data_IF_882982138533
#
_entry.id   IF_882982138533
#
_cell.length_a   1.000
_cell.length_b   1.000
_cell.length_c   1.000
_cell.angle_alpha   90.00
_cell.angle_beta   90.00
_cell.angle_gamma   90.00
#
_symmetry.space_group_name_H-M   'P 1'
#
loop_
_entity.id
_entity.type
_entity.pdbx_description
1 polymer ?
#
# COMPACT_ATOMS: atom_id res chain seq x y z
N UNK A 1 -17.72 -8.69 10.69
CA UNK A 1 -16.50 -8.64 8.86
C UNK A 1 -15.48 -7.94 9.17
N UNK A 2 -14.98 -8.84 8.10
CA UNK A 2 -13.28 -8.91 7.71
C UNK A 2 -13.04 -7.33 7.19
N UNK A 3 -11.75 -7.05 7.82
CA UNK A 3 -11.74 -5.25 7.34
C UNK A 3 -10.11 -5.06 6.81
N UNK A 4 -10.01 -4.57 5.87
CA UNK A 4 -9.00 -4.41 5.06
C UNK A 4 -8.47 -3.06 5.05
N UNK A 5 -6.85 -2.60 4.95
CA UNK A 5 -6.62 -1.38 5.20
C UNK A 5 -5.81 -1.40 3.56
N UNK A 6 -6.08 -0.49 2.82
CA UNK A 6 -5.34 -0.12 1.49
C UNK A 6 -5.27 1.28 1.44
N UNK A 7 -4.20 1.88 0.62
CA UNK A 7 -3.85 2.90 0.11
C UNK A 7 -4.33 2.63 -1.90
N UNK A 8 -4.85 4.26 -1.83
CA UNK A 8 -5.02 4.26 -3.51
C UNK A 8 -3.12 4.46 -4.13
N UNK A 9 -3.31 4.04 -5.64
CA UNK A 9 -1.99 4.37 -6.21
C UNK A 9 -2.11 5.72 -6.81
N UNK A 10 -1.83 7.12 -6.24
CA UNK A 10 -2.00 7.80 -6.57
C UNK A 10 -0.56 8.64 -6.95
N UNK A 11 0.11 8.22 -6.06
CA UNK A 11 1.76 8.25 -6.36
C UNK A 11 2.07 6.91 -6.68
N UNK A 12 2.05 5.77 -7.15
CA UNK A 12 2.21 4.96 -7.29
C UNK A 12 3.32 4.59 -9.07
N UNK A 13 4.83 4.51 -8.58
CA UNK A 13 5.72 4.57 -9.59
C UNK A 13 6.91 3.82 -9.05
N UNK A 14 7.90 3.06 -10.02
CA UNK A 14 8.88 2.33 -9.76
C UNK A 14 9.73 3.33 -9.35
N UNK A 15 10.63 3.81 -8.49
CA UNK A 15 11.28 5.23 -8.39
C UNK A 15 12.49 4.64 -7.72
N UNK A 16 13.01 3.04 -7.34
CA UNK A 16 14.19 2.47 -6.97
C UNK A 16 13.65 0.99 -7.08
N UNK A 17 15.09 0.47 -7.06
CA UNK A 17 15.16 -0.89 -6.88
C UNK A 17 15.27 -1.39 -5.51
N UNK A 18 14.27 -1.83 -5.04
CA UNK A 18 14.72 -2.43 -3.44
C UNK A 18 14.58 -4.01 -3.44
N UNK A 19 13.47 -5.04 -4.51
CA UNK A 19 13.81 -6.50 -4.45
C UNK A 19 13.58 -6.89 -6.02
N UNK A 20 14.03 -8.02 -6.33
CA UNK A 20 14.56 -8.53 -7.44
C UNK A 20 13.54 -8.32 -8.88
N UNK A 21 12.34 -7.73 -8.36
CA UNK A 21 10.81 -7.58 -9.38
C UNK A 21 11.04 -6.20 -9.90
N UNK A 22 11.54 -4.93 -8.98
CA UNK A 22 11.75 -3.68 -9.65
C UNK A 22 12.59 -3.52 -10.92
N UNK A 23 12.22 -2.75 -11.24
CA UNK A 23 13.42 -2.14 -12.94
C UNK A 23 13.04 -0.77 -13.18
N UNK A 24 13.80 0.08 -12.42
CA UNK A 24 13.45 1.42 -12.86
C UNK A 24 13.24 1.99 -14.19
N UNK A 25 13.59 1.01 -15.21
CA UNK A 25 13.55 1.15 -16.51
C UNK A 25 12.08 0.56 -17.02
N UNK A 26 11.59 -0.06 -16.24
CA UNK A 26 10.03 -0.45 -16.95
C UNK A 26 9.04 -0.06 -15.93
N UNK A 27 8.64 1.07 -16.00
CA UNK A 27 7.78 1.78 -15.50
C UNK A 27 6.49 1.11 -15.36
N UNK A 28 5.42 1.27 -14.13
CA UNK A 28 4.21 0.84 -13.69
C UNK A 28 2.97 1.97 -14.94
N UNK A 29 2.21 1.59 -15.50
CA UNK A 29 1.52 2.43 -16.36
C UNK A 29 0.39 3.04 -14.95
N UNK A 30 0.16 4.22 -14.49
CA UNK A 30 -0.73 4.91 -14.47
C UNK A 30 -2.01 4.72 -14.32
N UNK A 31 -2.49 4.65 -15.54
CA UNK A 31 -3.95 4.53 -15.54
C UNK A 31 -4.17 2.50 -15.52
N UNK A 32 -3.58 2.34 -15.64
CA UNK A 32 -3.48 0.07 -15.32
C UNK A 32 -3.57 0.20 -13.93
N UNK A 33 -2.30 1.11 -13.45
CA UNK A 33 -2.57 0.75 -12.11
C UNK A 33 -3.82 0.87 -11.34
N UNK A 34 -4.13 2.05 -11.51
CA UNK A 34 -5.77 2.96 -11.17
C UNK A 34 -6.35 2.12 -11.11
N UNK A 35 -6.48 1.44 -12.34
CA UNK A 35 -7.93 0.31 -12.59
C UNK A 35 -7.44 -1.08 -11.86
N UNK A 36 -6.45 -1.72 -11.67
CA UNK A 36 -6.54 -3.12 -10.81
C UNK A 36 -6.36 -2.55 -10.06
N UNK A 37 -6.34 -1.19 -9.12
CA UNK A 37 -6.50 -1.60 -8.13
C UNK A 37 -7.82 -1.44 -7.44
N UNK A 38 -8.43 -0.69 -8.41
CA UNK A 38 -9.91 -0.27 -8.32
C UNK A 38 -10.75 -1.07 -8.17
N UNK A 39 -10.12 -2.51 -9.52
CA UNK A 39 -10.74 -3.86 -9.21
C UNK A 39 -11.27 -4.69 -7.89
N UNK A 40 -9.90 -4.68 -7.42
CA UNK A 40 -9.59 -5.24 -6.71
C UNK A 40 -9.95 -4.88 -4.92
N UNK A 41 -10.03 -3.14 -4.93
CA UNK A 41 -11.00 -2.40 -4.25
C UNK A 41 -12.60 -2.71 -3.80
N UNK A 42 -12.94 -2.69 -5.18
CA UNK A 42 -14.51 -3.59 -5.48
C UNK A 42 -15.15 -5.07 -5.60
N UNK A 43 -14.01 -5.50 -5.91
CA UNK A 43 -14.04 -7.22 -5.27
C UNK A 43 -14.06 -7.20 -3.45
N UNK A 44 -13.64 -6.68 -3.48
CA UNK A 44 -13.80 -7.08 -1.98
C UNK A 44 -15.09 -6.19 -0.94
N UNK A 45 -15.23 -5.04 -1.50
CA UNK A 45 -16.43 -4.64 -0.85
C UNK A 45 -17.55 -5.21 -1.51
N UNK A 46 -17.54 -5.67 -2.65
CA UNK A 46 -19.11 -5.67 -3.34
C UNK A 46 -19.27 -7.84 -3.47
N UNK A 47 -18.06 -8.06 -3.68
CA UNK A 47 -18.16 -9.59 -3.54
C UNK A 47 -17.98 -10.29 -2.25
N UNK A 48 -17.21 -10.13 -1.69
CA UNK A 48 -16.24 -10.49 -0.56
C UNK A 48 -17.25 -9.89 0.64
N UNK A 49 -17.68 -9.05 0.87
CA UNK A 49 -18.67 -7.77 1.82
C UNK A 49 -17.32 -7.73 3.33
N UNK A 50 -16.37 -7.37 2.54
CA UNK A 50 -15.33 -7.09 3.42
C UNK A 50 -15.42 -5.33 3.47
N UNK A 51 -15.20 -4.65 5.08
CA UNK A 51 -14.79 -3.45 4.97
C UNK A 51 -13.29 -2.91 4.55
N UNK A 52 -13.50 -1.74 3.71
CA UNK A 52 -12.38 -1.61 3.27
C UNK A 52 -12.20 -0.22 4.07
N UNK A 53 -11.12 0.37 4.20
CA UNK A 53 -10.25 1.61 5.06
C UNK A 53 -9.26 1.77 4.26
N UNK A 54 -9.11 3.01 3.91
CA UNK A 54 -8.19 3.86 3.15
C UNK A 54 -7.91 5.01 3.57
N UNK A 55 -5.69 4.76 4.03
CA UNK A 55 -4.94 5.56 4.36
C UNK A 55 -4.78 6.32 2.90
N UNK A 56 -4.39 7.97 3.29
CA UNK A 56 -3.75 9.14 2.17
C UNK A 56 -2.87 8.58 1.12
N UNK A 57 -2.48 8.53 0.45
CA UNK A 57 -0.95 8.29 -0.66
C UNK A 57 -0.68 9.62 -0.12
N UNK A 58 1.04 9.31 -0.03
CA UNK A 58 2.22 10.73 0.08
C UNK A 58 3.24 10.35 -1.21
N UNK A 59 2.83 11.67 -2.12
CA UNK A 59 4.30 11.97 -2.84
C UNK A 59 5.25 11.30 -2.69
N UNK A 60 6.49 10.56 -3.01
CA UNK A 60 7.96 10.21 -2.47
C UNK A 60 7.57 8.88 -1.82
N UNK A 61 6.24 8.35 -1.90
CA UNK A 61 6.13 6.99 -0.86
C UNK A 61 5.69 6.19 -1.73
N UNK A 62 5.80 6.32 -3.08
CA UNK A 62 5.06 5.21 -4.22
C UNK A 62 4.81 3.70 -3.57
N UNK A 63 5.30 3.16 -2.48
CA UNK A 63 5.41 1.52 -1.97
C UNK A 63 4.48 1.80 -1.01
N UNK A 64 3.41 3.10 -0.70
CA UNK A 64 2.82 3.01 0.75
C UNK A 64 1.12 2.46 0.02
N UNK A 65 0.82 1.92 -1.30
CA UNK A 65 -0.13 0.90 -1.57
C UNK A 65 0.17 -0.21 -1.06
N UNK A 66 1.17 -0.60 -0.55
CA UNK A 66 1.39 -2.00 -0.18
C UNK A 66 1.39 -2.20 1.44
N UNK A 67 -0.02 -2.20 1.79
CA UNK A 67 -0.32 -1.44 3.19
C UNK A 67 0.06 -3.15 3.72
N UNK A 68 0.11 -3.93 3.39
CA UNK A 68 0.30 -4.96 4.05
C UNK A 68 1.82 -4.98 5.04
N UNK A 69 2.74 -4.25 4.06
CA UNK A 69 3.60 -4.01 4.75
C UNK A 69 3.28 -2.80 6.30
N UNK A 70 2.69 -2.62 6.64
CA UNK A 70 2.30 -1.32 7.44
C UNK A 70 2.80 -2.25 8.89
N UNK A 71 2.62 -3.61 9.10
CA UNK A 71 2.30 -3.83 10.42
C UNK A 71 1.73 -5.33 10.98
N UNK A 72 2.07 -5.73 11.70
CA UNK A 72 1.46 -6.83 12.24
C UNK A 72 0.47 -6.25 13.32
N UNK A 73 -1.17 -6.49 12.77
CA UNK A 73 -2.04 -6.78 13.61
C UNK A 73 -2.38 -7.80 14.37
N UNK A 74 -2.33 -8.02 15.31
CA UNK A 74 -2.95 -8.89 16.33
C UNK A 74 -4.09 -8.49 17.47
N UNK A 75 -5.57 -8.54 17.42
CA UNK A 75 -7.06 -8.07 18.03
C UNK A 75 -6.80 -6.63 18.36
N UNK A 76 -6.00 -6.05 19.55
CA UNK A 76 -6.19 -4.60 19.31
C UNK A 76 -4.80 -3.75 19.25
N UNK A 77 -3.53 -4.93 19.13
CA UNK A 77 -2.23 -4.35 18.76
C UNK A 77 -1.76 -4.40 17.70
N UNK A 78 -1.11 -3.27 17.63
CA UNK A 78 -0.55 -3.07 16.48
C UNK A 78 1.15 -3.51 16.35
N UNK A 79 1.67 -3.95 15.92
CA UNK A 79 3.42 -4.13 15.67
C UNK A 79 3.66 -3.30 14.74
N UNK A 80 4.09 -2.16 14.65
CA UNK A 80 4.94 -1.32 13.82
C UNK A 80 5.68 -1.69 12.87
N UNK A 81 5.80 -2.00 11.41
CA UNK A 81 7.07 -2.55 10.52
C UNK A 81 8.47 -1.46 10.92
N UNK A 82 9.40 -1.77 11.13
CA UNK A 82 10.62 -1.57 10.75
C UNK A 82 11.10 -1.69 9.25
N UNK A 83 11.19 -1.08 8.26
CA UNK A 83 11.45 -0.61 7.28
C UNK A 83 12.47 -0.85 6.90
N UNK A 84 13.53 -1.79 6.16
CA UNK A 84 15.15 -2.15 6.13
C UNK A 84 15.01 -1.25 5.15
N UNK A 85 15.02 -0.86 4.58
CA UNK A 85 14.87 -0.22 3.27
C UNK A 85 14.78 1.26 3.39
N UNK A 86 15.79 2.46 3.38
CA UNK A 86 15.35 4.09 3.54
C UNK A 86 13.94 4.46 2.53
N UNK A 87 14.31 3.65 0.95
CA UNK A 87 13.09 4.09 0.49
C UNK A 87 11.83 4.33 1.12
N UNK A 88 11.37 2.88 1.82
CA UNK A 88 10.50 2.48 2.48
C UNK A 88 10.23 3.37 4.16
N UNK A 89 10.74 3.80 4.51
CA UNK A 89 10.68 4.23 5.78
C UNK A 89 10.46 5.51 6.67
N UNK A 90 9.85 6.32 5.26
CA UNK A 90 9.37 7.21 5.90
C UNK A 90 7.98 7.05 5.79
N UNK A 91 7.25 5.51 5.28
CA UNK A 91 5.78 5.44 5.53
C UNK A 91 5.15 4.81 6.65
N UNK A 92 6.32 4.61 7.45
CA UNK A 92 6.17 4.30 9.09
C UNK A 92 5.32 5.16 10.17
N UNK A 93 5.68 6.81 9.43
CA UNK A 93 5.20 7.72 10.10
C UNK A 93 3.64 7.48 9.97
N UNK A 94 3.50 7.57 8.67
CA UNK A 94 2.03 7.78 8.09
C UNK A 94 1.34 6.60 8.38
N UNK A 95 1.83 5.04 8.76
CA UNK A 95 1.00 3.93 9.29
C UNK A 95 0.89 3.86 10.70
N UNK A 96 1.48 4.84 11.74
CA UNK A 96 1.04 5.06 12.74
C UNK A 96 0.45 5.96 13.43
N UNK A 97 0.48 6.98 12.25
CA UNK A 97 -0.74 8.14 12.74
C UNK A 97 -2.07 7.51 12.58
N UNK A 98 -2.09 6.67 11.53
CA UNK A 98 -3.28 5.87 10.88
C UNK A 98 -4.04 4.89 11.74
#
# INVERSE_FOLDING_TARGET
>A
MVTFLMCPPDYYGIEYEINPWMDVQRQADPKLAKEHWKKLYDLLQSQLHAAVKLIHPVRGLPDMVFTANAGLILEKRFILANMRHPQRQGESAHFQKW
#
